data_IF_334927339628
#
_entry.id   IF_334927339628
#
_cell.length_a   1.000
_cell.length_b   1.000
_cell.length_c   1.000
_cell.angle_alpha   90.00
_cell.angle_beta   90.00
_cell.angle_gamma   90.00
#
_symmetry.space_group_name_H-M   'P 1'
#
loop_
_entity.id
_entity.type
_entity.pdbx_description
1 polymer ?
#
# COMPACT_ATOMS: atom_id res chain seq x y z
N UNK A 1 -22.70 2.55 -15.60
CA UNK A 1 -21.76 3.16 -14.95
C UNK A 1 -22.51 2.66 -13.32
N UNK A 2 -21.24 3.16 -12.71
CA UNK A 2 -21.84 3.52 -11.21
C UNK A 2 -21.57 4.85 -10.47
N UNK A 3 -21.91 5.67 -9.54
CA UNK A 3 -21.32 6.44 -9.21
C UNK A 3 -21.76 6.55 -7.41
N UNK A 4 -20.50 6.82 -6.58
CA UNK A 4 -21.02 7.32 -5.39
C UNK A 4 -20.94 9.04 -5.06
N UNK A 5 -21.91 9.59 -4.40
CA UNK A 5 -22.02 10.95 -4.25
C UNK A 5 -21.97 11.37 -2.44
N UNK A 6 -21.64 12.43 -2.45
CA UNK A 6 -21.73 12.92 -1.07
C UNK A 6 -23.55 12.97 -0.59
N UNK A 7 -24.29 13.08 -1.48
CA UNK A 7 -25.99 13.26 -1.10
C UNK A 7 -25.99 11.47 -0.54
N UNK A 8 -25.09 10.86 0.00
CA UNK A 8 -24.84 9.08 0.43
C UNK A 8 -25.18 8.19 -0.22
N UNK A 9 -25.81 8.23 -1.37
CA UNK A 9 -25.92 7.23 -2.57
C UNK A 9 -25.35 6.86 -3.56
N UNK A 10 -25.02 5.54 -3.79
CA UNK A 10 -24.58 4.93 -5.05
C UNK A 10 -25.87 5.07 -6.18
N UNK A 11 -25.52 5.47 -7.41
CA UNK A 11 -26.49 5.90 -8.36
C UNK A 11 -26.02 4.73 -9.87
N UNK A 12 -27.13 3.73 -10.11
CA UNK A 12 -26.24 3.35 -11.38
C UNK A 12 -27.18 3.58 -12.71
N UNK A 13 -26.26 3.66 -13.67
CA UNK A 13 -26.48 4.29 -15.00
C UNK A 13 -26.71 3.40 -15.89
N UNK A 14 -27.50 3.22 -16.57
CA UNK A 14 -27.50 2.93 -18.47
C UNK A 14 -26.44 3.79 -18.81
N UNK A 15 -25.41 3.07 -19.54
CA UNK A 15 -24.42 3.76 -20.50
C UNK A 15 -24.89 4.32 -21.77
N UNK A 16 -25.76 3.60 -22.27
CA UNK A 16 -26.44 3.66 -23.78
C UNK A 16 -27.34 4.61 -23.38
N UNK A 17 -28.11 4.91 -22.50
CA UNK A 17 -29.16 5.49 -22.31
C UNK A 17 -29.20 6.97 -21.47
N UNK A 18 -28.06 6.97 -20.99
CA UNK A 18 -27.79 7.62 -19.87
C UNK A 18 -28.86 7.92 -18.58
N UNK A 19 -29.90 6.91 -18.39
CA UNK A 19 -30.81 7.30 -17.68
C UNK A 19 -30.40 6.51 -16.35
N UNK A 20 -30.87 6.84 -15.21
CA UNK A 20 -30.71 6.56 -13.71
C UNK A 20 -31.32 4.99 -13.62
N UNK A 21 -30.79 3.86 -13.89
CA UNK A 21 -31.07 2.71 -13.50
C UNK A 21 -31.56 2.50 -11.84
N UNK A 22 -30.95 2.81 -10.97
CA UNK A 22 -31.05 2.58 -9.43
C UNK A 22 -30.43 3.61 -8.70
N UNK A 23 -30.95 3.66 -7.83
CA UNK A 23 -30.57 4.60 -6.36
C UNK A 23 -30.50 4.21 -5.60
N UNK A 24 -29.18 3.56 -4.79
CA UNK A 24 -29.07 2.69 -3.75
C UNK A 24 -28.95 3.68 -2.85
N UNK A 25 -30.08 3.40 -1.53
CA UNK A 25 -30.01 4.09 -0.21
C UNK A 25 -29.56 3.29 0.67
N UNK A 26 -28.74 4.34 1.58
CA UNK A 26 -28.90 3.42 3.17
C UNK A 26 -27.18 3.76 3.58
N UNK A 27 -25.94 4.16 2.97
CA UNK A 27 -25.14 4.73 3.47
C UNK A 27 -25.68 6.29 4.78
N UNK A 28 -24.98 6.59 6.12
CA UNK A 28 -25.57 7.60 6.09
C UNK A 28 -24.30 8.87 6.06
N UNK A 29 -23.09 8.70 5.37
CA UNK A 29 -22.65 9.94 5.21
C UNK A 29 -22.44 9.38 3.65
N UNK A 30 -21.65 10.45 3.39
CA UNK A 30 -20.98 10.29 1.81
C UNK A 30 -20.23 8.88 1.33
N UNK A 31 -20.62 8.68 0.15
CA UNK A 31 -20.24 7.50 -0.24
C UNK A 31 -18.27 8.10 -1.38
N UNK A 32 -17.66 7.48 -0.74
CA UNK A 32 -15.96 7.84 -1.49
C UNK A 32 -15.52 7.39 -2.77
N UNK A 33 -16.10 5.65 -2.88
CA UNK A 33 -15.47 5.08 -3.33
C UNK A 33 -16.86 3.60 -4.13
N UNK A 34 -16.79 3.19 -5.29
CA UNK A 34 -17.68 2.45 -5.74
C UNK A 34 -17.08 1.76 -6.75
N UNK A 35 -17.31 0.13 -6.34
CA UNK A 35 -16.63 -0.62 -7.58
C UNK A 35 -17.07 -1.76 -8.14
N UNK A 36 -17.57 -1.98 -9.56
CA UNK A 36 -18.07 -3.35 -9.29
C UNK A 36 -17.21 -4.56 -9.18
N UNK A 37 -18.00 -5.78 -9.00
CA UNK A 37 -17.49 -7.04 -8.86
C UNK A 37 -17.15 -7.39 -10.39
N UNK A 38 -16.00 -8.26 -10.50
CA UNK A 38 -15.35 -8.56 -11.92
C UNK A 38 -16.45 -9.50 -13.26
N UNK A 39 -17.41 -10.27 -12.07
CA UNK A 39 -18.88 -10.31 -12.89
C UNK A 39 -19.84 -9.22 -13.22
N UNK A 40 -19.48 -8.16 -12.70
CA UNK A 40 -20.91 -7.08 -12.79
C UNK A 40 -21.95 -7.64 -11.74
N UNK A 41 -22.12 -8.39 -11.35
CA UNK A 41 -23.37 -8.71 -10.31
C UNK A 41 -23.61 -8.29 -9.08
N UNK A 42 -22.54 -8.02 -8.52
CA UNK A 42 -22.48 -7.13 -7.23
C UNK A 42 -21.65 -5.65 -7.26
N UNK A 43 -22.06 -4.64 -6.90
CA UNK A 43 -21.33 -3.25 -6.36
C UNK A 43 -20.51 -3.45 -4.76
N UNK A 44 -19.55 -2.82 -4.97
CA UNK A 44 -19.28 -2.38 -3.03
C UNK A 44 -19.24 -0.69 -3.39
N UNK A 45 -19.51 -0.46 -2.06
CA UNK A 45 -19.43 1.35 -1.91
C UNK A 45 -18.71 1.47 -0.63
N UNK A 46 -17.75 2.56 -0.14
CA UNK A 46 -17.10 2.97 0.72
C UNK A 46 -17.65 4.14 0.79
N UNK A 47 -17.89 4.59 2.23
CA UNK A 47 -18.51 5.37 2.81
C UNK A 47 -17.83 6.43 4.02
N UNK A 48 -18.10 7.63 4.30
CA UNK A 48 -17.24 8.20 5.61
C UNK A 48 -18.35 7.95 6.51
N UNK A 49 -18.96 6.84 6.10
CA UNK A 49 -19.86 5.95 7.54
C UNK A 49 -19.29 5.00 8.31
N UNK A 50 -18.01 4.26 7.60
CA UNK A 50 -16.97 4.02 7.83
C UNK A 50 -17.65 2.05 8.03
N UNK A 51 -18.18 2.08 6.92
CA UNK A 51 -18.65 0.84 6.42
C UNK A 51 -18.43 0.74 4.95
N UNK A 52 -18.16 -0.05 4.43
CA UNK A 52 -18.33 -1.08 3.32
C UNK A 52 -19.74 -1.43 2.77
N UNK A 53 -19.95 -1.25 1.44
CA UNK A 53 -21.47 -2.18 1.60
C UNK A 53 -21.73 -2.62 0.32
N UNK A 54 -22.40 -3.76 -0.10
CA UNK A 54 -22.31 -4.54 -0.77
C UNK A 54 -23.89 -4.59 -1.42
N UNK A 55 -24.09 -4.68 -2.64
CA UNK A 55 -25.36 -4.21 -3.02
C UNK A 55 -25.42 -5.63 -4.51
N UNK A 56 -26.41 -5.91 -4.20
CA UNK A 56 -26.73 -6.62 -6.14
C UNK A 56 -27.11 -5.46 -7.23
N UNK A 57 -26.48 -5.90 -8.37
CA UNK A 57 -26.24 -5.08 -9.41
C UNK A 57 -27.83 -4.81 -10.02
N UNK A 58 -28.39 -5.66 -9.94
CA UNK A 58 -29.49 -6.43 -10.82
C UNK A 58 -30.57 -5.74 -10.02
N UNK A 59 -30.78 -5.60 -9.17
CA UNK A 59 -32.02 -4.64 -8.43
C UNK A 59 -32.30 -4.33 -7.57
N UNK A 60 -30.47 -3.68 -7.34
CA UNK A 60 -30.02 -2.69 -6.23
C UNK A 60 -30.57 -2.92 -4.68
N UNK A 61 -31.07 -4.30 -4.54
CA UNK A 61 -31.08 -4.85 -3.24
C UNK A 61 -29.51 -4.52 -2.00
N UNK A 62 -29.24 -4.15 -1.06
CA UNK A 62 -28.63 -4.55 -0.19
C UNK A 62 -28.47 -6.01 0.49
N UNK A 63 -27.03 -5.89 0.09
CA UNK A 63 -26.66 -7.55 0.49
C UNK A 63 -25.64 -7.47 2.04
N UNK A 64 -24.77 -7.13 2.09
CA UNK A 64 -23.70 -7.22 3.23
C UNK A 64 -23.78 -5.91 3.56
N UNK A 65 -23.36 -5.51 4.90
CA UNK A 65 -22.70 -4.64 5.55
C UNK A 65 -21.50 -5.11 6.27
N UNK A 66 -20.26 -4.76 5.73
CA UNK A 66 -19.03 -5.08 5.92
C UNK A 66 -18.63 -3.58 7.51
N UNK A 67 -18.56 -3.99 8.17
CA UNK A 67 -18.02 -2.98 10.06
C UNK A 67 -16.95 -3.80 9.95
N UNK A 68 -16.17 -2.72 10.52
CA UNK A 68 -15.34 -2.66 11.49
C UNK A 68 -13.54 -1.53 11.20
N UNK A 69 -13.65 -0.92 10.35
CA UNK A 69 -13.25 0.48 10.25
C UNK A 69 -13.78 1.50 11.01
N UNK A 70 -12.82 2.51 11.71
CA UNK A 70 -13.07 3.21 12.69
C UNK A 70 -13.27 4.81 12.20
N UNK A 71 -12.43 5.09 10.62
CA UNK A 71 -12.69 5.76 10.29
C UNK A 71 -13.22 5.62 8.91
N UNK A 72 -13.75 7.00 7.96
CA UNK A 72 -14.44 6.60 6.56
C UNK A 72 -13.38 5.66 5.56
N UNK A 73 -14.30 4.70 5.20
CA UNK A 73 -13.28 4.14 3.61
C UNK A 73 -13.69 4.65 2.38
N UNK A 74 -12.15 5.24 2.21
CA UNK A 74 -12.04 6.12 1.02
C UNK A 74 -12.17 5.01 -0.71
N UNK A 75 -11.85 4.06 -0.43
CA UNK A 75 -11.23 3.17 -1.41
C UNK A 75 -11.59 1.98 -1.15
N UNK A 76 -11.97 0.91 -2.09
CA UNK A 76 -12.41 -0.74 -2.27
C UNK A 76 -12.19 -0.76 -3.66
N UNK A 77 -11.49 -1.92 -3.87
CA UNK A 77 -11.28 -2.79 -4.67
C UNK A 77 -11.60 -4.37 -5.00
N UNK A 78 -12.29 -4.95 -5.47
CA UNK A 78 -12.30 -6.41 -5.76
C UNK A 78 -11.19 -7.11 -5.85
N UNK A 79 -10.82 -8.65 -5.64
CA UNK A 79 -9.94 -9.33 -6.11
C UNK A 79 -10.47 -9.96 -7.47
N UNK A 80 -9.66 -10.18 -8.61
CA UNK A 80 -9.59 -10.25 -10.18
C UNK A 80 -11.10 -11.67 -10.08
N UNK A 81 -10.91 -12.18 -8.93
CA UNK A 81 -11.89 -13.83 -8.84
C UNK A 81 -13.15 -13.53 -8.40
N UNK A 82 -12.90 -11.90 -7.85
CA UNK A 82 -14.52 -11.39 -7.25
C UNK A 82 -15.20 -12.08 -5.59
N UNK A 83 -13.87 -13.03 -5.67
CA UNK A 83 -14.14 -13.65 -4.02
C UNK A 83 -13.38 -13.10 -2.88
N UNK A 84 -12.75 -12.20 -2.79
CA UNK A 84 -12.03 -10.82 -1.63
C UNK A 84 -12.48 -9.76 -2.08
N UNK A 85 -12.16 -8.94 -0.85
CA UNK A 85 -12.26 -7.28 -1.35
C UNK A 85 -11.26 -6.62 -0.26
N UNK A 86 -10.63 -5.38 -0.80
CA UNK A 86 -9.39 -4.60 -0.12
C UNK A 86 -10.42 -3.53 0.24
N UNK A 87 -10.37 -2.79 1.05
CA UNK A 87 -11.15 -1.44 1.67
C UNK A 87 -9.62 -0.76 2.46
N UNK A 88 -9.52 0.34 1.97
CA UNK A 88 -8.41 1.37 2.94
C UNK A 88 -9.21 2.69 3.13
N UNK A 89 -8.99 3.14 4.65
CA UNK A 89 -9.75 4.01 4.85
C UNK A 89 -8.49 5.23 5.95
N UNK A 90 -9.66 6.39 6.30
CA UNK A 90 -8.71 6.94 7.04
C UNK A 90 -8.60 6.78 8.27
N UNK A 91 -8.71 5.65 8.83
CA UNK A 91 -8.68 4.81 10.03
C UNK A 91 -6.29 4.76 9.96
N UNK A 92 -6.17 5.07 9.32
CA UNK A 92 -5.11 4.20 8.71
C UNK A 92 -4.69 2.49 8.90
N UNK A 93 -5.65 1.89 8.76
CA UNK A 93 -6.03 0.34 7.91
C UNK A 93 -6.09 0.15 6.97
N UNK A 94 -5.79 -0.97 6.42
CA UNK A 94 -6.49 -1.68 5.07
C UNK A 94 -7.00 -3.29 5.90
N UNK A 95 -8.26 -3.41 5.14
CA UNK A 95 -8.74 -4.40 5.43
C UNK A 95 -8.74 -5.51 4.48
N UNK A 96 -8.95 -6.50 4.33
CA UNK A 96 -9.07 -7.45 3.19
C UNK A 96 -10.22 -8.48 3.78
N UNK A 97 -11.21 -8.71 2.86
CA UNK A 97 -12.82 -8.95 3.48
C UNK A 97 -12.87 -10.28 2.35
N UNK A 98 -13.50 -11.50 2.92
CA UNK A 98 -14.29 -12.45 1.92
C UNK A 98 -15.40 -12.23 2.16
N UNK A 99 -16.08 -11.82 0.74
CA UNK A 99 -16.91 -11.33 -0.12
C UNK A 99 -17.88 -12.08 -0.18
N UNK A 100 -18.36 -13.15 0.33
CA UNK A 100 -19.16 -14.05 0.46
C UNK A 100 -20.10 -14.07 1.88
N UNK A 101 -19.35 -14.19 3.38
CA UNK A 101 -19.54 -14.13 4.10
C UNK A 101 -19.51 -12.86 4.79
N UNK A 102 -18.41 -11.85 4.21
CA UNK A 102 -18.35 -10.67 4.66
C UNK A 102 -17.46 -10.11 6.04
N UNK A 103 -16.57 -11.45 6.18
CA UNK A 103 -15.37 -11.92 7.39
C UNK A 103 -14.56 -10.97 7.23
N UNK A 104 -13.95 -10.20 8.30
CA UNK A 104 -12.73 -9.57 7.59
C UNK A 104 -11.32 -10.56 7.91
N UNK A 105 -11.02 -11.27 6.67
CA UNK A 105 -9.76 -11.99 6.97
C UNK A 105 -8.51 -11.37 7.51
N UNK A 106 -7.98 -10.04 6.87
CA UNK A 106 -6.88 -9.53 7.67
C UNK A 106 -6.87 -7.90 7.63
N UNK A 107 -6.44 -7.62 8.86
CA UNK A 107 -6.31 -5.74 9.13
C UNK A 107 -4.65 -5.88 9.05
N UNK A 108 -4.66 -4.87 8.43
CA UNK A 108 -2.87 -4.21 8.38
C UNK A 108 -3.01 -2.85 8.72
N UNK A 109 -2.27 -2.38 9.63
CA UNK A 109 -2.23 -1.33 10.01
C UNK A 109 -0.69 -0.48 9.46
N UNK A 110 -1.13 0.39 8.75
CA UNK A 110 -0.37 1.13 7.94
C UNK A 110 -0.18 2.68 9.33
N UNK A 111 0.44 2.38 9.98
CA UNK A 111 1.44 3.53 10.76
C UNK A 111 1.67 4.95 10.07
N UNK A 112 1.63 5.12 8.81
CA UNK A 112 2.30 6.25 8.21
C UNK A 112 1.22 7.16 7.57
N UNK A 113 -0.15 7.09 7.80
CA UNK A 113 -1.21 8.13 7.60
C UNK A 113 -2.60 7.02 6.72
N UNK A 114 -3.38 8.12 6.78
CA UNK A 114 -4.78 8.29 6.17
C UNK A 114 -4.52 6.95 4.52
N UNK A 115 -5.17 5.60 4.85
CA UNK A 115 -4.92 5.20 3.07
C UNK A 115 -5.77 5.87 2.25
N UNK A 116 -5.57 6.36 1.06
CA UNK A 116 -5.48 7.35 0.06
C UNK A 116 -6.01 6.29 -1.23
N UNK A 117 -6.02 5.37 -1.20
CA UNK A 117 -5.80 4.17 -2.77
C UNK A 117 -5.75 3.14 -2.39
N UNK A 118 -6.15 1.95 -2.49
CA UNK A 118 -5.98 0.74 -2.89
C UNK A 118 -6.09 0.34 -3.94
N UNK A 119 -5.18 -0.79 -4.38
CA UNK A 119 -5.52 -1.69 -5.81
C UNK A 119 -5.00 -3.63 -5.31
N UNK A 120 -5.41 -3.88 -5.95
CA UNK A 120 -5.26 -5.80 -5.66
C UNK A 120 -5.33 -6.24 -7.02
N UNK A 121 -4.33 -7.51 -7.37
CA UNK A 121 -4.16 -7.79 -8.22
C UNK A 121 -3.90 -9.38 -8.24
N UNK A 122 -3.97 -10.56 -8.97
CA UNK A 122 -4.55 -11.85 -8.48
C UNK A 122 -3.38 -11.86 -9.58
N UNK A 123 -2.52 -12.50 -9.82
CA UNK A 123 -1.31 -13.50 -10.45
C UNK A 123 -1.47 -14.71 -10.42
N UNK A 124 -0.96 -15.86 -11.09
CA UNK A 124 -0.82 -17.29 -10.92
C UNK A 124 0.35 -17.11 -9.90
N UNK A 125 1.55 -16.60 -9.52
CA UNK A 125 2.04 -16.23 -8.67
C UNK A 125 1.62 -15.67 -7.09
N UNK A 126 0.46 -15.82 -6.88
CA UNK A 126 0.06 -15.26 -5.61
C UNK A 126 -1.40 -13.87 -5.36
N UNK A 127 -1.66 -12.98 -4.71
CA UNK A 127 -2.41 -12.09 -4.29
C UNK A 127 -1.76 -11.33 -4.32
N UNK A 128 -1.24 -10.02 -5.13
CA UNK A 128 -0.69 -8.74 -4.24
C UNK A 128 -1.63 -7.55 -4.32
N UNK A 129 -1.53 -6.24 -3.54
CA UNK A 129 -1.98 -5.47 -3.15
C UNK A 129 -1.46 -4.56 -3.09
N UNK A 130 -1.51 -3.00 -3.93
CA UNK A 130 -0.73 -2.12 -3.52
C UNK A 130 -1.76 -0.89 -2.38
N UNK A 131 -0.99 -0.37 -1.29
CA UNK A 131 -1.37 0.98 -0.71
C UNK A 131 -1.42 1.99 -1.15
N UNK A 132 -1.74 3.44 -1.07
CA UNK A 132 -1.23 4.29 -1.31
C UNK A 132 -1.33 5.66 0.34
N UNK A 133 -0.76 5.44 1.13
CA UNK A 133 -0.77 6.34 2.29
C UNK A 133 0.20 7.25 2.29
N UNK A 134 0.09 8.68 2.22
CA UNK A 134 0.83 9.89 2.05
C UNK A 134 1.58 10.24 0.97
N UNK A 135 2.99 9.76 1.24
CA UNK A 135 4.10 10.04 0.33
C UNK A 135 4.47 8.58 -0.10
N UNK A 136 3.71 7.72 0.61
CA UNK A 136 4.40 6.20 0.38
C UNK A 136 3.69 5.58 -0.64
N UNK A 137 4.17 4.43 -1.57
CA UNK A 137 3.35 3.40 -2.04
C UNK A 137 3.74 2.30 -1.46
N UNK A 138 2.90 1.33 -1.08
CA UNK A 138 3.68 0.05 -0.71
C UNK A 138 2.68 -1.11 -1.66
N UNK A 139 3.80 -2.40 -1.60
CA UNK A 139 3.18 -3.15 -2.35
C UNK A 139 3.23 -4.44 -1.29
N UNK A 140 2.19 -5.46 -0.94
CA UNK A 140 2.02 -6.33 -0.30
C UNK A 140 1.73 -7.97 -1.26
N UNK A 141 1.98 -8.54 -0.60
CA UNK A 141 1.64 -10.18 -0.99
C UNK A 141 0.86 -11.05 0.45
N UNK A 142 -0.15 -11.70 -0.58
CA UNK A 142 -1.14 -12.01 0.64
C UNK A 142 -1.02 -13.68 0.26
N UNK A 143 -0.37 -13.73 1.82
CA UNK A 143 -0.59 -15.74 1.81
C UNK A 143 -1.42 -16.41 2.62
N UNK A 144 -2.00 -17.26 2.53
CA UNK A 144 -2.92 -17.91 3.03
C UNK A 144 -2.01 -19.20 3.61
N UNK A 145 -1.34 -19.29 4.92
CA UNK A 145 -0.89 -20.42 5.66
C UNK A 145 -2.28 -21.01 6.65
N UNK A 146 -2.10 -22.10 6.84
CA UNK A 146 -3.09 -23.22 7.80
C UNK A 146 -4.44 -22.44 7.98
N UNK A 147 -4.71 -21.74 6.80
CA UNK A 147 -6.02 -20.99 6.66
C UNK A 147 -6.31 -19.92 7.35
N UNK A 148 -5.05 -18.96 7.56
CA UNK A 148 -5.09 -18.05 8.31
C UNK A 148 -4.21 -16.96 7.08
N UNK A 149 -5.16 -16.01 6.59
CA UNK A 149 -4.39 -15.43 5.68
C UNK A 149 -3.40 -14.05 6.47
N UNK A 150 -1.98 -13.83 6.00
CA UNK A 150 -1.05 -12.98 5.95
C UNK A 150 -0.77 -11.97 4.95
N UNK A 151 -0.67 -10.88 5.42
CA UNK A 151 -0.37 -10.16 4.12
C UNK A 151 1.32 -9.42 4.65
N UNK A 152 2.17 -9.71 3.39
CA UNK A 152 3.98 -9.76 3.88
C UNK A 152 4.25 -8.44 2.57
N UNK A 153 4.96 -7.34 3.38
CA UNK A 153 5.56 -6.55 2.63
C UNK A 153 6.85 -7.23 2.06
N UNK A 154 6.16 -6.79 0.25
CA UNK A 154 7.08 -6.97 -0.79
C UNK A 154 7.87 -5.48 -0.81
N UNK A 155 7.66 -4.12 -0.94
CA UNK A 155 8.07 -2.97 -1.43
C UNK A 155 7.11 -1.37 -1.09
N UNK A 156 8.29 -0.69 -0.45
CA UNK A 156 7.61 0.40 -0.04
C UNK A 156 8.39 1.62 -0.56
N UNK A 157 8.14 2.82 -1.66
CA UNK A 157 8.80 3.67 -2.13
C UNK A 157 8.06 4.90 -1.56
N UNK A 158 8.83 6.12 -0.69
CA UNK A 158 8.45 7.29 -0.38
C UNK A 158 9.43 8.20 -1.61
N UNK A 159 8.63 9.63 -1.40
CA UNK A 159 9.22 10.74 -2.33
C UNK A 159 11.18 10.80 -2.22
N UNK A 160 11.55 9.90 -1.12
CA UNK A 160 13.30 9.88 -1.11
C UNK A 160 13.71 8.85 -1.31
N UNK A 161 13.46 7.62 -1.23
CA UNK A 161 13.73 6.70 -0.99
C UNK A 161 13.15 5.33 -1.53
N UNK A 162 13.54 4.01 -1.55
CA UNK A 162 12.78 2.75 -1.96
C UNK A 162 13.52 2.02 -1.23
N UNK A 163 12.59 0.70 -0.36
CA UNK A 163 12.59 0.11 0.03
C UNK A 163 12.04 -1.27 -0.03
N UNK A 164 12.94 -2.46 0.04
CA UNK A 164 12.64 -3.65 -0.86
C UNK A 164 12.88 -4.71 0.08
N UNK A 165 12.16 -5.83 0.46
CA UNK A 165 12.40 -7.08 0.78
C UNK A 165 12.29 -8.23 0.33
N UNK A 166 13.36 -8.96 0.26
CA UNK A 166 13.17 -10.27 -0.04
C UNK A 166 13.43 -10.23 -1.90
N UNK A 167 13.60 -9.29 -2.72
CA UNK A 167 14.24 -9.13 -3.73
C UNK A 167 15.53 -9.24 -4.67
N UNK A 168 15.96 -9.73 -5.09
CA UNK A 168 17.31 -9.89 -6.28
C UNK A 168 17.39 -8.45 -7.13
N UNK A 169 17.71 -7.48 -7.60
CA UNK A 169 17.68 -6.41 -8.63
C UNK A 169 18.81 -7.00 -9.73
N UNK A 170 18.23 -7.84 -10.47
CA UNK A 170 19.22 -7.59 -11.32
C UNK A 170 19.12 -7.14 -12.26
N UNK A 171 20.31 -6.40 -12.89
CA UNK A 171 19.84 -4.74 -14.02
C UNK A 171 18.85 -4.17 -13.82
N UNK A 172 19.09 -3.79 -13.14
CA UNK A 172 18.90 -2.29 -13.19
C UNK A 172 19.00 -0.84 -13.93
N UNK A 173 18.55 -0.85 -14.55
CA UNK A 173 18.81 0.21 -15.42
C UNK A 173 17.88 2.05 -15.62
N UNK A 174 18.83 2.70 -15.68
CA UNK A 174 18.03 4.58 -15.84
C UNK A 174 18.10 4.77 -13.96
N UNK A 175 18.73 4.14 -13.30
CA UNK A 175 18.54 4.35 -11.92
C UNK A 175 19.33 5.67 -11.63
N UNK A 176 19.16 6.67 -10.96
CA UNK A 176 19.93 7.56 -10.18
C UNK A 176 20.77 7.29 -9.17
N UNK A 177 22.49 8.10 -9.87
CA UNK A 177 23.61 8.04 -8.76
C UNK A 177 23.12 6.82 -7.36
N UNK A 178 22.38 7.64 -6.96
CA UNK A 178 22.23 7.70 -5.47
C UNK A 178 21.26 6.54 -4.85
N UNK A 179 20.45 6.33 -5.73
CA UNK A 179 19.88 4.94 -5.51
C UNK A 179 20.34 3.25 -6.16
N UNK A 180 21.44 3.75 -6.84
CA UNK A 180 22.75 2.57 -7.21
C UNK A 180 23.30 2.62 -5.78
N UNK A 181 23.71 3.56 -5.11
CA UNK A 181 24.78 3.60 -4.26
C UNK A 181 23.80 3.18 -2.98
N UNK A 182 22.71 3.56 -2.76
CA UNK A 182 21.87 2.82 -2.15
C UNK A 182 21.66 1.42 -2.09
N UNK A 183 21.45 0.28 -3.32
CA UNK A 183 21.08 -0.13 -3.54
C UNK A 183 22.38 -1.34 -3.07
N UNK A 184 23.70 -0.70 -3.46
CA UNK A 184 25.20 -1.56 -3.29
C UNK A 184 25.19 -1.24 -1.53
N UNK A 185 24.93 -0.48 -0.54
CA UNK A 185 24.87 -0.57 0.56
C UNK A 185 23.81 -1.28 1.22
N UNK A 186 22.67 -1.84 0.88
CA UNK A 186 22.24 -2.73 1.12
C UNK A 186 22.50 -4.35 0.48
N UNK A 187 23.30 -4.56 -0.43
CA UNK A 187 23.69 -5.98 -0.78
C UNK A 187 22.71 -6.18 -1.93
N UNK A 188 21.68 -5.18 -2.80
CA UNK A 188 20.51 -5.55 -3.42
C UNK A 188 20.88 -5.97 -4.87
N UNK A 189 21.94 -5.45 -5.01
CA UNK A 189 23.11 -5.72 -6.66
C UNK A 189 24.37 -6.60 -6.02
N UNK A 190 24.20 -7.59 -6.74
CA UNK A 190 25.38 -8.42 -6.51
C UNK A 190 26.40 -8.20 -7.68
N UNK A 191 28.06 -7.85 -6.67
CA UNK A 191 29.33 -8.23 -7.63
C UNK A 191 29.34 -9.90 -8.05
N UNK A 192 30.10 -10.74 -8.75
CA UNK A 192 29.80 -11.98 -9.27
C UNK A 192 31.30 -12.49 -8.11
N UNK A 193 31.04 -12.56 -7.45
CA UNK A 193 31.44 -13.62 -5.90
C UNK A 193 30.94 -14.32 -5.21
N UNK A 194 31.33 -15.62 -4.77
CA UNK A 194 30.78 -16.11 -4.00
C UNK A 194 30.51 -15.87 -2.16
N UNK A 195 29.61 -16.50 -1.72
CA UNK A 195 29.37 -15.70 -0.69
C UNK A 195 30.44 -16.38 0.49
N UNK A 196 30.62 -15.24 1.52
CA UNK A 196 31.47 -15.13 2.97
C UNK A 196 30.12 -14.98 4.18
N UNK A 197 30.13 -15.57 4.95
CA UNK A 197 28.75 -16.16 6.08
C UNK A 197 28.33 -14.71 6.84
N UNK A 198 26.84 -15.01 6.82
CA UNK A 198 26.51 -14.01 7.40
C UNK A 198 26.65 -13.29 9.13
N UNK A 199 26.62 -12.12 9.32
CA UNK A 199 26.79 -11.56 10.57
C UNK A 199 25.88 -10.22 10.63
N UNK A 200 25.03 -10.28 11.33
CA UNK A 200 23.99 -9.18 11.32
C UNK A 200 24.71 -7.70 12.08
N UNK A 201 24.48 -6.63 11.94
CA UNK A 201 24.98 -5.26 11.96
C UNK A 201 24.08 -4.04 11.92
N UNK A 202 23.52 -3.90 13.12
CA UNK A 202 22.68 -2.84 13.43
C UNK A 202 23.37 -1.18 13.74
N UNK A 203 22.87 -0.67 12.92
CA UNK A 203 23.36 1.21 13.57
C UNK A 203 22.82 2.23 13.35
N UNK A 204 22.52 2.81 14.44
CA UNK A 204 22.41 4.29 14.19
C UNK A 204 23.24 5.14 13.62
N UNK A 205 22.55 6.17 12.55
CA UNK A 205 22.91 7.49 12.27
C UNK A 205 23.34 8.85 13.27
N UNK A 206 24.72 8.61 13.56
CA UNK A 206 25.04 10.27 14.32
C UNK A 206 25.34 10.95 12.87
N UNK A 207 25.22 12.20 12.97
CA UNK A 207 25.01 13.07 11.80
C UNK A 207 26.52 13.76 11.26
N UNK A 208 25.96 14.58 10.73
CA UNK A 208 27.17 15.75 9.67
C UNK A 208 26.96 16.71 8.88
N UNK A 209 26.51 18.18 9.42
CA UNK A 209 27.06 19.09 8.73
C UNK A 209 27.98 20.40 9.87
N UNK A 210 28.87 20.96 9.82
CA UNK A 210 29.12 21.53 8.52
C UNK A 210 30.64 22.60 8.44
N UNK A 211 31.64 22.15 7.46
CA UNK A 211 31.85 23.08 6.21
C UNK A 211 33.37 24.39 6.97
N UNK A 212 34.43 24.12 6.23
CA UNK A 212 35.20 25.21 6.23
C UNK A 212 35.79 26.32 6.79
N UNK A 213 37.18 26.61 6.99
CA UNK A 213 38.00 27.10 6.05
C UNK A 213 39.17 27.95 7.22
N UNK A 214 40.58 27.96 6.37
CA UNK A 214 41.33 28.72 6.13
C UNK A 214 42.03 29.23 7.85
N UNK A 215 43.15 28.87 7.83
CA UNK A 215 44.31 29.76 8.60
C UNK A 215 45.47 29.52 8.43
N UNK A 216 46.78 30.05 8.01
CA UNK A 216 48.15 29.58 8.11
C UNK A 216 48.45 29.60 9.46
N UNK A 217 49.40 29.06 9.89
CA UNK A 217 51.01 28.80 9.92
C UNK A 217 51.73 28.10 11.12
N UNK A 218 52.81 27.57 11.11
CA UNK A 218 53.83 27.31 12.35
C UNK A 218 53.52 26.37 13.40
N UNK A 219 54.59 25.53 13.27
CA UNK A 219 56.08 24.93 13.46
C UNK A 219 56.33 23.82 13.48
N UNK A 220 57.17 23.64 12.91
CA UNK A 220 58.52 22.70 12.29
C UNK A 220 58.58 21.55 13.96
N UNK A 221 58.74 19.99 14.00
CA UNK A 221 59.64 19.05 14.13
C UNK A 221 59.96 19.22 16.06
N UNK A 222 59.72 18.00 16.45
CA UNK A 222 60.10 17.99 17.92
C UNK A 222 61.35 16.81 17.30
N UNK A 223 62.80 16.88 17.40
CA UNK A 223 63.05 16.15 17.54
C UNK A 223 63.72 15.69 18.49
N UNK A 224 64.10 14.80 19.33
CA UNK A 224 64.81 14.34 20.85
C UNK A 224 66.59 14.64 20.83
N UNK A 225 66.93 15.39 21.44
CA UNK A 225 67.97 15.21 21.88
C UNK A 225 68.77 14.92 23.42
N UNK A 226 69.49 13.49 23.19
CA UNK A 226 70.37 13.04 24.47
C UNK A 226 71.32 13.92 25.03
N UNK A 227 71.39 14.38 26.53
CA UNK A 227 72.65 14.46 27.12
C UNK A 227 73.13 16.13 27.14
#
# INVERSE_FOLDING_TARGET
>A
IASGSGDKTVRLWDAQSSTPSFILSGHTASVLSVTYSPNGLQIASGSHDNTVRLWDAHTGALGLVLSGHTGGVVSVTYSPNGHQMISGSTDATVRLWDVASGQCLVVLVDVSESIASVSLIATLDGVFFATGSGNFVRTWEVVEEEGQFRAHLLWSSAHSGLSVSGALIQDAHGLSKVNIELLRQRRAVGDPTPPLSFREASWKIAGMASVASRFKASANISTPRTS
#
